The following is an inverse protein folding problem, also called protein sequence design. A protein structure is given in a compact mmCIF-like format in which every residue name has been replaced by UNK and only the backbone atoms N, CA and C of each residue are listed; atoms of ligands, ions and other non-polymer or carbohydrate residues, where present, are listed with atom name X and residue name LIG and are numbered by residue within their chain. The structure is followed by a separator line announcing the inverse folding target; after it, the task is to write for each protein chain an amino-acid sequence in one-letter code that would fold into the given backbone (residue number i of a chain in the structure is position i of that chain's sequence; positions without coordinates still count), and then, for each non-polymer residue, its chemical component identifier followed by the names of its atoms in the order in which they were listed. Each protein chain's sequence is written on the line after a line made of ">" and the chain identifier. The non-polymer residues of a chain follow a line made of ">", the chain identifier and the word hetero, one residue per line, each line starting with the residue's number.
data_IF_028459257017
#
_entry.id   IF_028459257017
#
_cell.length_a   1.000
_cell.length_b   1.000
_cell.length_c   1.000
_cell.angle_alpha   90.00
_cell.angle_beta   90.00
_cell.angle_gamma   90.00
#
_symmetry.space_group_name_H-M   'P 1'
#
loop_
_entity.id
_entity.type
_entity.pdbx_description
1 polymer ?
#
# COMPACT_ATOMS: atom_id res chain seq x y z
N UNK A 1 -15.59 27.69 -11.51
CA UNK A 1 -14.46 26.63 -11.26
C UNK A 1 -13.62 26.13 -12.70
N UNK A 2 -12.18 26.17 -13.28
CA UNK A 2 -12.29 26.08 -13.99
C UNK A 2 -11.49 24.02 -13.85
N UNK A 3 -12.18 23.15 -14.18
CA UNK A 3 -11.90 22.10 -14.35
C UNK A 3 -10.63 21.80 -15.85
N UNK A 4 -9.81 21.13 -15.00
CA UNK A 4 -8.90 21.05 -15.55
C UNK A 4 -8.94 19.73 -16.03
N UNK A 5 -10.33 18.71 -16.71
CA UNK A 5 -9.77 17.41 -17.22
C UNK A 5 -8.89 17.32 -17.65
N UNK A 6 -8.17 17.11 -17.41
CA UNK A 6 -6.40 16.99 -18.31
C UNK A 6 -6.29 15.18 -17.87
N UNK A 7 -7.29 14.06 -18.93
CA UNK A 7 -6.81 12.45 -19.69
C UNK A 7 -5.60 13.13 -20.00
N UNK A 8 -4.94 12.77 -18.76
CA UNK A 8 -2.96 12.05 -19.50
C UNK A 8 -3.37 10.54 -20.20
N UNK A 9 -4.05 10.54 -21.64
CA UNK A 9 -3.71 9.27 -22.13
C UNK A 9 -2.51 9.23 -22.45
N UNK A 10 -1.18 8.97 -22.00
CA UNK A 10 -0.13 8.04 -21.94
C UNK A 10 0.05 7.69 -23.74
N UNK A 11 0.18 8.67 -24.52
CA UNK A 11 0.72 8.47 -25.75
C UNK A 11 2.05 7.74 -25.70
N UNK A 12 2.12 6.57 -25.50
CA UNK A 12 3.23 5.69 -25.71
C UNK A 12 4.17 6.03 -26.30
N UNK A 13 5.00 6.84 -25.87
CA UNK A 13 6.71 7.24 -26.85
C UNK A 13 7.25 6.10 -26.67
N UNK A 14 7.93 5.75 -28.12
CA UNK A 14 8.10 4.56 -28.33
C UNK A 14 9.85 4.76 -27.79
N UNK A 15 10.15 4.10 -27.23
CA UNK A 15 11.39 3.71 -25.99
C UNK A 15 11.09 3.96 -24.60
N UNK A 16 9.68 4.43 -23.68
CA UNK A 16 9.23 4.15 -22.45
C UNK A 16 8.34 2.92 -22.51
N UNK A 17 9.18 1.92 -21.83
CA UNK A 17 8.77 0.40 -21.27
C UNK A 17 8.39 0.71 -20.04
N UNK A 18 7.44 0.58 -19.54
CA UNK A 18 6.45 0.51 -18.38
C UNK A 18 7.17 1.11 -17.40
N UNK A 19 6.41 2.28 -16.78
CA UNK A 19 6.13 2.74 -15.57
C UNK A 19 4.87 2.76 -14.72
N UNK A 20 4.21 1.84 -14.26
CA UNK A 20 3.30 1.84 -13.27
C UNK A 20 2.62 3.37 -13.26
N UNK A 21 1.76 3.07 -14.48
CA UNK A 21 0.78 4.29 -14.62
C UNK A 21 -0.19 4.29 -14.22
N UNK A 22 -0.18 5.05 -12.77
CA UNK A 22 -1.49 5.39 -12.81
C UNK A 22 -2.77 6.35 -13.26
N UNK A 23 -3.90 6.42 -13.29
CA UNK A 23 -4.78 7.56 -13.97
C UNK A 23 -5.20 8.62 -12.93
N UNK A 24 -4.53 9.97 -13.27
CA UNK A 24 -5.43 11.13 -12.78
C UNK A 24 -6.75 11.49 -13.00
N UNK A 25 -7.86 11.04 -12.08
CA UNK A 25 -9.03 11.35 -12.18
C UNK A 25 -9.51 12.62 -12.17
N UNK A 26 -9.28 13.35 -11.53
CA UNK A 26 -9.33 14.58 -10.53
C UNK A 26 -8.20 15.66 -9.88
N UNK A 27 -8.54 16.78 -10.06
CA UNK A 27 -7.53 17.74 -9.66
C UNK A 27 -8.05 18.98 -9.23
N UNK A 28 -8.19 19.55 -7.78
CA UNK A 28 -8.94 20.76 -7.26
C UNK A 28 -8.03 20.95 -6.00
N UNK A 29 -8.60 22.42 -6.12
CA UNK A 29 -7.64 23.58 -4.87
C UNK A 29 -8.94 24.01 -4.21
N UNK A 30 -9.16 23.13 -2.84
CA UNK A 30 -9.88 23.87 -2.09
C UNK A 30 -10.54 25.69 -1.59
N UNK A 31 -11.51 26.46 -2.79
CA UNK A 31 -10.86 27.85 -2.17
C UNK A 31 -10.60 28.80 -1.35
N UNK A 32 -10.61 27.85 -0.04
CA UNK A 32 -9.99 29.06 1.30
C UNK A 32 -9.39 27.94 2.22
N UNK A 33 -8.66 26.98 1.76
CA UNK A 33 -7.86 26.02 2.52
C UNK A 33 -6.37 26.16 1.99
N UNK A 34 -5.96 25.99 2.75
CA UNK A 34 -4.48 25.94 2.39
C UNK A 34 -3.95 24.54 2.96
N UNK A 35 -2.24 24.31 3.08
CA UNK A 35 -1.73 22.52 3.43
C UNK A 35 -2.02 21.71 4.12
N UNK A 36 -2.65 20.35 3.51
CA UNK A 36 -3.22 19.51 4.71
C UNK A 36 -1.81 18.64 5.36
N UNK A 37 -2.75 17.93 5.90
CA UNK A 37 -1.67 17.00 6.59
C UNK A 37 -2.24 15.64 7.04
N UNK A 38 -3.69 15.75 6.66
CA UNK A 38 -4.69 14.53 6.69
C UNK A 38 -5.92 14.67 6.05
N UNK A 39 -6.46 13.79 5.95
CA UNK A 39 -7.26 13.10 4.84
C UNK A 39 -8.28 12.13 4.75
N UNK A 40 -8.92 11.76 4.80
CA UNK A 40 -9.85 10.52 5.14
C UNK A 40 -10.90 10.69 4.11
N UNK A 41 -11.57 9.46 3.16
CA UNK A 41 -12.49 9.16 2.56
C UNK A 41 -13.53 8.65 3.17
N UNK A 42 -14.96 9.67 3.71
CA UNK A 42 -16.32 8.40 4.02
C UNK A 42 -16.51 7.17 3.21
N UNK A 43 -16.67 6.39 3.89
CA UNK A 43 -16.48 5.34 3.10
C UNK A 43 -18.43 5.08 2.73
N UNK A 44 -19.24 5.81 3.35
CA UNK A 44 -20.63 5.86 3.47
C UNK A 44 -21.09 6.44 2.05
N UNK A 45 -20.42 8.04 1.80
CA UNK A 45 -20.85 8.90 1.51
C UNK A 45 -20.42 9.34 0.04
N UNK A 46 -18.76 8.31 0.25
CA UNK A 46 -17.19 9.03 -0.50
C UNK A 46 -17.28 10.63 -0.77
N UNK A 47 -17.51 11.42 0.62
CA UNK A 47 -17.01 13.07 0.38
C UNK A 47 -15.66 12.67 1.58
N UNK A 48 -14.72 13.62 1.59
CA UNK A 48 -13.20 13.62 1.95
C UNK A 48 -13.75 14.49 3.38
N UNK A 49 -12.75 13.88 4.57
CA UNK A 49 -12.56 14.97 5.34
C UNK A 49 -11.21 15.53 5.64
N UNK A 50 -10.96 16.51 5.83
CA UNK A 50 -9.27 16.65 5.22
C UNK A 50 -9.21 18.14 6.62
N UNK A 51 -7.99 17.75 7.27
CA UNK A 51 -7.53 18.58 8.06
C UNK A 51 -6.02 19.84 7.41
N UNK A 52 -6.05 20.92 8.10
CA UNK A 52 -5.27 22.24 7.61
C UNK A 52 -3.84 21.87 8.30
N UNK A 53 -2.78 21.91 7.76
CA UNK A 53 -1.66 21.86 9.07
C UNK A 53 -1.81 23.76 9.56
N UNK A 54 -1.39 23.10 11.11
CA UNK A 54 -2.29 24.05 12.00
C UNK A 54 -3.17 24.50 12.01
N UNK A 55 -4.31 23.99 11.66
CA UNK A 55 -6.06 24.22 11.09
C UNK A 55 -6.66 24.71 12.52
N UNK A 56 -6.47 24.30 13.55
CA UNK A 56 -6.38 24.53 14.78
C UNK A 56 -7.85 23.67 15.02
N UNK A 57 -9.24 23.79 15.56
CA UNK A 57 -10.40 23.17 15.79
C UNK A 57 -11.43 22.36 15.05
N UNK A 58 -10.68 22.56 13.87
CA UNK A 58 -11.35 22.71 12.62
C UNK A 58 -11.10 21.56 11.68
N UNK A 59 -11.99 20.47 11.33
CA UNK A 59 -11.94 19.98 10.18
C UNK A 59 -12.93 20.24 9.14
N UNK A 60 -12.91 20.14 7.63
CA UNK A 60 -13.47 20.10 6.76
C UNK A 60 -14.18 19.09 5.44
N UNK A 61 -15.33 18.97 5.44
CA UNK A 61 -16.18 17.83 4.73
C UNK A 61 -15.89 18.57 3.35
N UNK A 62 -15.54 17.88 2.41
CA UNK A 62 -15.38 18.24 0.91
C UNK A 62 -16.08 17.02 0.23
N UNK A 63 -16.85 17.66 -0.72
CA UNK A 63 -17.48 16.37 -1.62
C UNK A 63 -16.75 16.29 -2.78
N UNK A 64 -16.65 15.09 -3.42
CA UNK A 64 -15.66 14.86 -4.40
C UNK A 64 -15.67 15.44 -6.15
N UNK A 65 -15.84 16.45 -5.87
CA UNK A 65 -16.01 17.88 -6.77
C UNK A 65 -15.53 18.72 -6.27
N UNK A 66 -14.46 19.22 -4.91
CA UNK A 66 -14.03 19.95 -3.99
C UNK A 66 -14.19 21.33 -3.44
N UNK A 67 -15.95 20.95 -3.40
CA UNK A 67 -16.74 21.80 -2.54
C UNK A 67 -16.90 21.76 -0.96
N UNK A 68 -16.41 22.73 -0.25
CA UNK A 68 -16.71 22.52 1.56
C UNK A 68 -18.21 22.41 1.53
N UNK A 69 -18.54 21.35 1.91
CA UNK A 69 -20.10 21.29 2.80
C UNK A 69 -20.08 21.41 4.09
N UNK A 70 -19.17 21.10 4.70
CA UNK A 70 -19.82 20.92 6.49
C UNK A 70 -18.16 21.04 6.98
N UNK A 71 -18.27 21.35 8.23
CA UNK A 71 -16.75 21.01 9.06
C UNK A 71 -17.31 19.97 10.20
N UNK A 72 -16.06 19.75 10.61
CA UNK A 72 -16.42 18.63 12.11
C UNK A 72 -15.45 19.43 13.08
N UNK A 73 -15.54 19.62 14.07
CA UNK A 73 -14.99 20.00 15.45
C UNK A 73 -13.63 18.89 15.52
N UNK A 74 -12.34 19.46 15.44
CA UNK A 74 -11.04 18.63 15.43
C UNK A 74 -10.55 18.48 17.06
N UNK A 75 -10.20 17.27 17.38
CA UNK A 75 -10.02 17.05 18.95
C UNK A 75 -8.73 17.37 18.95
N UNK A 76 -8.04 17.98 20.55
CA UNK A 76 -6.79 17.60 20.63
C UNK A 76 -6.05 19.20 20.61
N UNK A 77 -4.51 19.14 20.67
CA UNK A 77 -4.46 20.50 20.05
C UNK A 77 -3.85 20.41 18.72
N UNK A 78 -3.92 21.89 18.29
CA UNK A 78 -3.56 22.27 16.87
C UNK A 78 -1.52 21.70 16.30
N UNK A 79 -2.39 20.91 15.44
CA UNK A 79 -0.78 20.21 14.77
C UNK A 79 -0.86 20.28 13.49
N UNK A 80 0.86 20.21 13.11
CA UNK A 80 1.12 19.26 12.39
C UNK A 80 1.14 18.17 11.91
N UNK A 81 0.96 17.11 12.35
CA UNK A 81 1.55 16.13 12.75
C UNK A 81 -0.33 15.10 13.02
N UNK A 82 -0.92 14.88 11.89
CA UNK A 82 -2.78 15.09 12.32
C UNK A 82 -3.05 14.09 11.27
N UNK A 83 -3.51 13.23 11.43
CA UNK A 83 -3.95 12.41 10.55
C UNK A 83 -5.05 11.60 10.56
N UNK A 84 -6.17 11.24 9.80
CA UNK A 84 -7.33 10.63 9.72
C UNK A 84 -7.70 9.64 8.80
N UNK A 85 -8.77 8.76 9.55
CA UNK A 85 -9.10 7.45 9.05
C UNK A 85 -10.70 7.38 9.15
N UNK A 86 -10.75 6.29 8.23
CA UNK A 86 -12.33 6.10 9.01
C UNK A 86 -12.53 4.28 9.45
N UNK A 87 -12.54 3.73 10.65
CA UNK A 87 -12.55 2.27 11.42
C UNK A 87 -13.10 1.62 9.88
N UNK A 88 -12.44 0.84 9.32
CA UNK A 88 -12.77 -0.28 8.29
C UNK A 88 -14.06 -1.46 9.05
N UNK A 89 -13.89 -1.16 10.30
CA UNK A 89 -14.87 -2.59 11.08
C UNK A 89 -14.85 -2.10 12.35
N UNK A 90 -15.72 -2.53 13.63
CA UNK A 90 -16.19 -2.70 14.86
C UNK A 90 -14.82 -2.72 15.60
N UNK A 91 -14.77 -1.81 16.21
CA UNK A 91 -13.53 -1.69 16.76
C UNK A 91 -13.71 -1.23 18.61
N UNK A 92 -12.88 -1.05 19.27
CA UNK A 92 -12.57 -1.30 20.88
C UNK A 92 -11.22 0.48 21.43
N UNK A 93 -11.25 1.26 22.27
CA UNK A 93 -11.07 2.15 22.41
C UNK A 93 -10.94 2.51 23.82
N UNK A 94 -10.03 2.25 24.54
CA UNK A 94 -9.95 2.35 26.28
C UNK A 94 -11.79 2.01 26.45
N UNK A 95 -11.81 0.34 26.06
CA UNK A 95 -12.98 -0.57 26.73
C UNK A 95 -14.08 0.10 26.14
N UNK A 96 -14.24 1.25 25.35
CA UNK A 96 -15.43 1.32 24.62
C UNK A 96 -15.61 0.92 22.63
N UNK A 97 -16.99 0.38 23.07
CA UNK A 97 -16.84 0.03 21.32
C UNK A 97 -17.86 0.98 20.73
N UNK A 98 -16.71 0.60 19.23
CA UNK A 98 -17.05 2.23 18.40
C UNK A 98 -17.31 1.07 16.97
N UNK A 99 -18.47 1.86 16.48
CA UNK A 99 -18.72 1.15 15.19
C UNK A 99 -17.97 1.50 14.03
N UNK A 100 -18.11 0.45 13.23
CA UNK A 100 -17.57 0.70 11.48
C UNK A 100 -17.83 1.92 11.17
N UNK A 101 -17.11 2.67 10.70
CA UNK A 101 -17.48 3.73 9.34
C UNK A 101 -17.29 4.87 10.59
N UNK A 102 -17.13 4.80 11.63
CA UNK A 102 -16.45 5.97 12.73
C UNK A 102 -15.20 7.07 12.53
N UNK A 103 -15.12 8.12 12.42
CA UNK A 103 -13.78 8.76 11.81
C UNK A 103 -12.96 8.80 13.25
N UNK A 104 -11.71 8.37 12.86
CA UNK A 104 -10.36 8.34 13.69
C UNK A 104 -9.49 9.10 13.23
N UNK A 105 -9.19 10.05 14.19
CA UNK A 105 -7.96 11.25 14.13
C UNK A 105 -6.87 10.77 15.28
N UNK A 106 -5.98 10.59 14.55
CA UNK A 106 -4.66 10.37 15.29
C UNK A 106 -3.65 11.83 15.16
N UNK A 107 -3.25 12.17 16.64
CA UNK A 107 -2.92 14.14 16.77
C UNK A 107 -1.24 12.86 17.43
N UNK A 108 -0.51 13.56 16.52
CA UNK A 108 1.29 13.62 16.82
C UNK A 108 1.83 14.23 17.73
N UNK A 109 1.26 15.66 17.84
CA UNK A 109 2.02 16.72 18.81
C UNK A 109 0.91 16.44 20.22
N UNK A 110 -0.24 16.23 20.78
CA UNK A 110 -0.67 15.78 21.68
C UNK A 110 0.10 14.92 22.66
N UNK A 111 -0.01 15.78 24.16
CA UNK A 111 1.03 15.23 25.01
C UNK A 111 0.34 14.55 26.33
N UNK A 112 0.43 13.00 26.49
CA UNK A 112 0.88 12.12 24.92
C UNK A 112 0.18 12.64 23.69
N UNK A 113 0.63 11.39 22.48
CA UNK A 113 0.02 10.98 21.27
C UNK A 113 -1.15 10.35 21.30
N UNK A 114 -2.24 10.72 20.35
CA UNK A 114 -3.41 10.41 20.94
C UNK A 114 -4.34 9.80 19.53
N UNK A 115 -4.89 8.35 19.92
CA UNK A 115 -6.08 8.44 18.77
C UNK A 115 -7.27 9.07 19.13
N UNK A 116 -8.25 9.41 18.53
CA UNK A 116 -9.25 9.63 18.88
C UNK A 116 -10.60 9.07 17.78
N UNK A 117 -11.69 8.49 18.18
CA UNK A 117 -12.94 8.31 17.83
C UNK A 117 -14.16 9.30 17.75
N UNK A 118 -13.94 9.58 16.48
CA UNK A 118 -15.54 11.05 16.43
C UNK A 118 -17.11 10.08 16.03
N UNK A 119 -17.86 10.69 16.47
CA UNK A 119 -19.22 11.55 15.75
C UNK A 119 -18.93 12.25 15.11
N UNK A 120 -20.06 11.87 14.04
CA UNK A 120 -20.42 13.30 13.24
C UNK A 120 -19.80 14.93 13.20
N UNK A 121 -20.59 14.93 14.34
CA UNK A 121 -20.43 16.42 14.70
C UNK A 121 -18.99 17.08 15.35
N UNK A 122 -17.97 15.44 15.40
CA UNK A 122 -17.21 16.06 16.31
C UNK A 122 -16.49 15.77 17.36
N UNK A 123 -18.07 15.15 18.30
CA UNK A 123 -17.94 14.59 19.64
C UNK A 123 -17.12 13.40 19.85
N UNK A 124 -16.29 13.40 20.81
CA UNK A 124 -15.59 12.30 20.97
C UNK A 124 -15.92 11.47 21.35
N UNK A 125 -16.74 9.85 21.15
CA UNK A 125 -16.85 8.93 21.52
C UNK A 125 -16.01 8.28 22.09
N UNK A 126 -14.53 8.00 21.85
CA UNK A 126 -13.51 7.57 22.71
C UNK A 126 -12.20 7.99 22.15
N UNK A 127 -11.04 7.98 23.18
CA UNK A 127 -9.60 7.96 23.30
C UNK A 127 -8.87 7.09 23.98
N UNK A 128 -8.08 6.66 23.04
CA UNK A 128 -6.48 6.63 24.09
C UNK A 128 -5.19 7.16 23.77
N UNK A 129 -4.15 6.92 24.65
CA UNK A 129 -2.82 7.06 24.56
C UNK A 129 -2.63 6.16 23.73
N UNK A 130 -1.49 6.88 22.37
CA UNK A 130 -0.42 5.83 21.54
C UNK A 130 1.04 6.16 22.35
N UNK A 131 1.34 4.77 22.45
CA UNK A 131 2.98 5.21 23.05
C UNK A 131 3.71 6.53 22.01
N UNK A 132 4.38 7.25 22.91
CA UNK A 132 4.92 8.23 22.43
C UNK A 132 5.85 8.09 21.38
N UNK A 133 5.43 8.43 19.78
CA UNK A 133 5.96 7.97 18.42
C UNK A 133 6.44 8.51 17.98
N UNK A 134 5.88 10.21 17.81
CA UNK A 134 6.57 11.18 16.64
C UNK A 134 5.60 10.85 15.50
N UNK A 135 4.66 10.35 15.91
CA UNK A 135 3.38 9.76 14.65
C UNK A 135 3.08 10.72 13.84
N UNK A 136 3.07 10.73 12.19
CA UNK A 136 2.88 11.63 11.41
C UNK A 136 1.75 11.19 10.74
N UNK A 137 1.37 10.16 10.49
CA UNK A 137 0.12 9.51 9.87
C UNK A 137 -0.15 8.55 10.56
N UNK A 138 -1.49 7.77 10.74
CA UNK A 138 -2.23 6.45 11.03
C UNK A 138 -3.16 5.92 10.46
N UNK A 139 -3.60 4.98 10.77
CA UNK A 139 -4.81 4.45 9.81
C UNK A 139 -5.35 3.14 10.42
N UNK A 140 -6.30 2.46 10.33
CA UNK A 140 -6.90 1.51 10.89
C UNK A 140 -6.66 0.37 9.98
N UNK A 141 -6.21 -0.89 10.97
CA UNK A 141 -6.05 -2.18 9.97
C UNK A 141 -7.45 -2.83 10.42
N UNK A 142 -7.74 -3.14 9.14
CA UNK A 142 -8.67 -4.34 8.53
C UNK A 142 -9.05 -5.22 9.32
N UNK A 143 -10.35 -6.00 9.72
CA UNK A 143 -10.48 -7.17 10.41
C UNK A 143 -9.79 -6.99 11.60
N UNK A 144 -8.97 -6.30 12.24
CA UNK A 144 -8.64 -6.57 13.44
C UNK A 144 -8.66 -5.23 14.35
N UNK A 145 -8.53 -5.17 15.85
CA UNK A 145 -8.29 -4.04 16.86
C UNK A 145 -6.92 -3.06 16.90
N UNK A 146 -6.33 -3.09 15.66
CA UNK A 146 -5.13 -2.22 15.60
C UNK A 146 -5.22 -1.48 14.95
N UNK A 147 -4.55 -0.06 15.01
CA UNK A 147 -4.22 0.64 14.15
C UNK A 147 -2.38 0.86 14.02
N UNK A 148 -2.49 1.02 12.72
CA UNK A 148 -1.00 1.30 11.85
C UNK A 148 -0.45 2.81 12.14
N UNK A 149 0.59 3.09 12.18
CA UNK A 149 0.86 4.31 12.73
C UNK A 149 2.47 4.86 12.09
N UNK A 150 2.56 5.74 11.32
CA UNK A 150 4.18 6.08 10.61
C UNK A 150 4.12 7.15 11.92
N UNK A 151 5.98 7.17 11.60
CA UNK A 151 6.91 7.87 12.49
C UNK A 151 7.84 8.56 11.70
N UNK A 152 8.40 9.82 12.02
CA UNK A 152 9.25 10.45 11.48
C UNK A 152 9.98 10.36 12.52
N UNK A 153 11.47 9.32 13.11
CA UNK A 153 12.00 8.78 14.00
C UNK A 153 13.76 8.69 13.59
N UNK A 154 14.06 9.25 12.26
CA UNK A 154 15.04 9.17 11.91
C UNK A 154 15.39 7.97 11.40
N UNK A 155 14.46 6.34 11.48
CA UNK A 155 14.70 5.10 10.92
C UNK A 155 13.30 4.83 10.40
N UNK A 156 12.61 5.59 10.48
CA UNK A 156 11.04 5.53 9.40
C UNK A 156 10.26 4.17 9.71
N UNK A 157 9.34 3.75 10.72
CA UNK A 157 8.82 3.10 10.94
C UNK A 157 7.27 2.96 10.65
N UNK A 158 7.04 1.82 9.74
CA UNK A 158 5.30 1.26 10.13
C UNK A 158 5.09 0.53 11.55
N UNK A 159 4.53 1.39 12.22
CA UNK A 159 4.47 0.16 13.78
C UNK A 159 2.82 -0.17 13.64
N UNK A 160 2.61 -1.23 14.51
CA UNK A 160 1.44 -1.71 14.51
C UNK A 160 1.22 -1.26 16.25
N UNK A 161 0.05 -0.72 16.78
CA UNK A 161 -0.44 -0.79 18.09
C UNK A 161 -1.85 -1.49 17.68
N UNK A 162 -2.11 -1.98 19.74
CA UNK A 162 -3.40 -2.09 19.82
C UNK A 162 -4.21 -0.84 20.19
N UNK A 163 -5.52 -0.72 19.45
CA UNK A 163 -6.10 0.45 19.65
C UNK A 163 -6.94 0.59 20.95
N UNK A 164 -7.33 -0.28 21.69
CA UNK A 164 -7.51 -0.34 23.02
C UNK A 164 -7.00 0.35 24.04
N UNK A 165 -5.57 0.18 23.75
CA UNK A 165 -4.79 0.77 25.18
C UNK A 165 -3.44 1.40 24.50
N UNK A 166 -3.06 1.72 23.00
CA UNK A 166 -2.14 1.69 22.52
C UNK A 166 -1.29 1.58 22.62
N UNK A 167 -0.40 0.15 22.74
CA UNK A 167 0.61 -0.31 23.36
C UNK A 167 0.82 -1.15 21.93
N UNK A 168 2.58 -0.60 21.62
CA UNK A 168 2.81 -1.13 20.46
C UNK A 168 3.16 -2.94 20.72
N UNK A 169 2.65 -3.64 19.67
CA UNK A 169 2.80 -4.95 19.43
C UNK A 169 3.60 -5.39 18.13
N UNK A 170 3.90 -4.28 17.20
CA UNK A 170 5.15 -4.83 16.27
C UNK A 170 5.50 -3.66 15.25
N UNK A 171 6.28 -3.96 14.89
CA UNK A 171 6.71 -2.47 13.48
C UNK A 171 7.64 -3.08 12.55
N UNK A 172 8.38 -2.57 11.10
CA UNK A 172 8.61 -3.16 10.26
C UNK A 172 9.12 -1.57 9.57
N UNK A 173 10.56 -1.61 8.73
CA UNK A 173 10.82 -0.81 7.82
C UNK A 173 9.79 -1.06 6.39
N UNK A 174 9.48 0.19 5.84
CA UNK A 174 8.79 0.29 4.75
C UNK A 174 9.71 0.20 3.62
N UNK A 175 10.09 -1.35 3.59
CA UNK A 175 10.88 -1.70 2.44
C UNK A 175 12.14 -1.56 2.73
N UNK A 176 13.06 -2.97 1.85
CA UNK A 176 13.91 -2.05 0.64
C UNK A 176 12.92 -1.76 -0.41
N UNK A 177 13.49 -0.65 -1.46
CA UNK A 177 14.56 0.57 -1.08
C UNK A 177 14.06 0.82 0.21
N UNK A 178 14.81 2.13 1.28
CA UNK A 178 13.84 2.11 2.41
C UNK A 178 13.33 3.58 2.20
N UNK A 179 12.53 4.06 2.46
CA UNK A 179 11.06 5.39 2.20
C UNK A 179 11.76 5.66 3.52
N UNK A 180 11.54 6.99 3.19
CA UNK A 180 11.47 8.16 4.31
C UNK A 180 10.66 8.83 4.30
N UNK A 181 9.93 8.94 5.28
CA UNK A 181 8.74 9.39 5.95
C UNK A 181 9.15 11.02 6.30
N UNK A 182 9.03 11.85 5.46
CA UNK A 182 8.65 13.23 6.03
C UNK A 182 7.37 13.99 5.97
N UNK A 183 6.00 14.30 6.52
CA UNK A 183 4.93 15.04 6.65
C UNK A 183 4.06 13.86 5.77
N UNK A 184 5.01 12.67 5.78
CA UNK A 184 4.29 11.01 5.31
C UNK A 184 3.00 11.00 5.84
N UNK A 185 2.01 9.70 5.09
CA UNK A 185 1.00 9.76 5.70
C UNK A 185 0.36 7.85 4.95
N UNK A 186 -0.47 7.84 5.63
CA UNK A 186 -1.13 6.09 5.95
C UNK A 186 -2.36 6.11 5.50
N UNK A 187 -2.55 5.01 4.79
CA UNK A 187 -4.33 4.47 4.46
C UNK A 187 -3.52 3.37 4.47
N UNK A 188 -4.63 2.18 4.75
CA UNK A 188 -5.11 0.68 4.43
C UNK A 188 -6.19 -0.03 3.99
N UNK A 189 -5.93 -0.47 2.77
CA UNK A 189 -7.76 -1.04 1.97
C UNK A 189 -7.76 -2.40 2.46
N UNK A 190 -9.06 -1.97 3.24
CA UNK A 190 -9.68 -3.41 3.49
C UNK A 190 -10.31 -4.40 2.79
N UNK A 191 -9.28 -4.41 1.51
CA UNK A 191 -9.80 -5.43 0.06
C UNK A 191 -8.62 -6.67 0.39
N UNK A 192 -7.65 -5.99 0.14
CA UNK A 192 -6.06 -6.50 0.11
C UNK A 192 -5.46 -6.86 1.77
N UNK A 193 -5.34 -5.70 2.44
CA UNK A 193 -4.65 -5.43 3.66
C UNK A 193 -3.50 -4.59 3.62
N UNK A 194 -3.31 -4.07 2.37
CA UNK A 194 -1.79 -3.11 1.81
C UNK A 194 -2.55 -2.13 2.26
N UNK A 195 -1.06 -1.55 2.64
CA UNK A 195 -0.41 0.11 3.31
C UNK A 195 -0.33 0.98 2.19
N UNK A 196 -0.71 1.87 1.58
CA UNK A 196 0.05 2.70 1.00
C UNK A 196 0.03 4.10 1.81
N UNK A 197 1.23 4.50 1.58
CA UNK A 197 2.69 5.45 1.94
C UNK A 197 2.89 6.62 1.04
N UNK A 198 2.42 7.70 1.81
CA UNK A 198 3.05 9.21 0.66
C UNK A 198 4.23 9.64 2.23
N UNK A 199 4.93 10.61 1.04
CA UNK A 199 5.77 11.35 1.74
C UNK A 199 6.08 12.74 0.99
N UNK A 200 6.36 13.70 1.71
CA UNK A 200 6.59 14.87 1.30
C UNK A 200 7.82 14.99 0.66
N UNK A 201 8.87 14.26 0.82
CA UNK A 201 10.08 14.10 0.26
C UNK A 201 10.39 13.27 -0.85
N UNK A 202 9.55 12.85 -1.10
CA UNK A 202 8.99 11.76 -2.03
C UNK A 202 7.85 11.87 -3.12
N UNK A 203 8.96 11.90 -4.40
CA UNK A 203 7.46 11.45 -5.33
C UNK A 203 6.82 10.66 -5.90
N UNK A 204 7.05 9.65 -5.13
CA UNK A 204 6.36 8.11 -5.06
C UNK A 204 4.99 7.72 -4.29
N UNK A 205 4.36 7.03 -5.01
CA UNK A 205 3.18 6.44 -3.27
C UNK A 205 3.95 4.93 -3.64
N UNK A 206 3.80 5.18 -2.38
CA UNK A 206 4.07 3.14 -2.03
C UNK A 206 3.13 2.68 -1.76
N UNK A 207 2.86 0.91 -2.39
CA UNK A 207 1.98 0.41 -1.77
C UNK A 207 3.07 -1.08 -0.96
N UNK A 208 2.75 -1.51 0.18
CA UNK A 208 3.46 -2.14 0.87
C UNK A 208 2.61 -3.41 1.57
N UNK A 209 2.62 -4.51 1.77
CA UNK A 209 1.98 -6.03 2.73
C UNK A 209 1.97 -5.11 3.81
N UNK A 210 1.11 -5.86 5.17
CA UNK A 210 1.25 -5.33 6.63
C UNK A 210 2.52 -6.04 7.11
N UNK A 211 3.47 -6.95 6.33
CA UNK A 211 4.93 -7.18 6.74
C UNK A 211 5.85 -6.64 5.97
N UNK A 212 5.62 -5.84 5.31
CA UNK A 212 6.25 -4.70 4.67
C UNK A 212 6.77 -5.11 3.73
N UNK A 213 6.28 -5.66 2.82
CA UNK A 213 6.97 -6.55 1.41
C UNK A 213 6.33 -5.35 0.42
N UNK A 214 7.18 -4.94 -0.61
CA UNK A 214 6.57 -3.81 -1.63
C UNK A 214 5.54 -4.54 -2.49
N UNK A 215 4.52 -3.86 -2.47
CA UNK A 215 3.50 -4.39 -3.88
C UNK A 215 4.13 -3.67 -5.01
N UNK A 216 4.08 -2.30 -4.83
CA UNK A 216 4.15 -1.43 -5.91
C UNK A 216 4.44 0.15 -5.83
N UNK A 217 5.11 0.83 -6.44
CA UNK A 217 5.56 2.31 -6.46
C UNK A 217 5.23 2.65 -7.50
N UNK A 218 3.95 3.89 -7.57
CA UNK A 218 3.78 4.66 -8.21
C UNK A 218 4.14 6.09 -8.71
N UNK A 219 5.23 6.36 -9.58
CA UNK A 219 5.71 7.55 -9.91
C UNK A 219 4.79 8.62 -9.89
N UNK A 220 4.24 9.71 -9.53
CA UNK A 220 3.63 11.02 -9.57
C UNK A 220 3.84 11.75 -10.25
N UNK A 221 5.01 12.04 -10.55
CA UNK A 221 5.81 13.14 -11.08
C UNK A 221 5.14 13.29 -12.28
N UNK A 222 4.49 12.53 -13.24
CA UNK A 222 3.94 13.29 -14.68
C UNK A 222 2.43 13.55 -14.37
N UNK A 223 2.03 13.37 -13.37
CA UNK A 223 1.23 14.53 -13.02
C UNK A 223 1.31 15.51 -12.61
N UNK A 224 2.74 16.03 -12.20
CA UNK A 224 2.99 17.15 -11.30
C UNK A 224 2.51 17.07 -9.69
N UNK A 225 2.04 15.81 -9.21
CA UNK A 225 2.16 16.00 -7.47
C UNK A 225 3.34 15.82 -7.20
N UNK A 226 3.46 16.90 -6.14
CA UNK A 226 4.95 16.90 -5.00
C UNK A 226 4.21 17.27 -3.54
N UNK A 227 4.93 17.45 -2.55
CA UNK A 227 4.49 17.84 -1.42
C UNK A 227 3.37 16.67 -0.87
N UNK A 228 3.55 15.42 -1.43
CA UNK A 228 2.36 14.94 -0.25
C UNK A 228 2.82 14.28 1.31
N UNK A 229 1.23 14.85 1.48
CA UNK A 229 1.49 14.35 3.18
C UNK A 229 -0.21 14.26 3.26
N UNK A 230 -0.55 13.86 2.72
CA UNK A 230 -2.51 12.66 2.64
C UNK A 230 -2.27 12.04 1.72
N UNK A 231 -3.09 10.91 2.17
CA UNK A 231 -3.18 9.90 1.49
C UNK A 231 -4.60 9.16 2.00
N UNK A 232 -5.53 8.72 1.45
CA UNK A 232 -6.98 8.07 1.66
C UNK A 232 -7.35 6.81 0.63
N UNK A 233 -7.36 6.16 0.84
CA UNK A 233 -7.58 4.82 0.12
C UNK A 233 -9.16 4.37 0.06
N UNK A 234 -10.09 4.38 -1.03
CA UNK A 234 -11.52 4.55 -1.28
C UNK A 234 -11.57 2.78 -1.57
N UNK A 235 -11.79 2.33 -0.73
CA UNK A 235 -12.30 0.91 -0.67
C UNK A 235 -13.48 0.54 -1.55
N UNK A 236 -14.07 1.58 -1.62
CA UNK A 236 -15.21 1.45 -2.28
C UNK A 236 -14.99 1.05 -3.76
N UNK A 237 -13.93 2.31 -4.01
CA UNK A 237 -13.59 1.94 -5.91
C UNK A 237 -12.04 1.46 -5.97
N UNK A 238 -11.15 1.51 -5.22
CA UNK A 238 -10.15 0.62 -5.51
C UNK A 238 -9.08 2.10 -5.43
N UNK A 239 -9.59 3.31 -5.42
CA UNK A 239 -9.40 4.44 -5.88
C UNK A 239 -8.46 5.01 -4.80
N UNK A 240 -7.40 5.99 -4.78
CA UNK A 240 -6.71 6.54 -3.80
C UNK A 240 -6.96 8.40 -4.11
N UNK A 241 -7.35 9.01 -3.05
CA UNK A 241 -6.95 10.57 -2.53
C UNK A 241 -5.38 10.91 -2.11
N UNK A 242 -5.10 11.82 -2.58
CA UNK A 242 -3.64 12.61 -2.57
C UNK A 242 -4.10 14.06 -2.26
N UNK A 243 -3.73 14.08 -0.97
CA UNK A 243 -3.41 15.62 -0.31
C UNK A 243 -2.22 16.05 -0.22
N UNK A 244 -1.49 17.43 -0.38
CA UNK A 244 -0.56 18.24 -0.45
C UNK A 244 -0.24 19.30 0.54
N UNK A 245 0.53 19.97 0.80
CA UNK A 245 0.86 20.72 1.60
C UNK A 245 0.46 22.58 0.96
N UNK A 246 0.77 21.93 -0.09
CA UNK A 246 0.20 23.46 -1.02
C UNK A 246 -1.19 23.54 -1.39
N UNK A 247 -2.11 22.28 -0.56
CA UNK A 247 -3.70 22.82 -0.30
C UNK A 247 -4.37 21.94 -1.90
N UNK A 248 -3.75 21.51 -2.52
CA UNK A 248 -4.56 20.56 -3.38
C UNK A 248 -4.66 19.42 -3.19
N UNK A 249 -5.73 18.83 -3.56
CA UNK A 249 -5.85 17.39 -3.06
C UNK A 249 -6.37 16.42 -4.93
N UNK A 250 -5.66 15.34 -4.93
CA UNK A 250 -5.82 14.68 -5.93
C UNK A 250 -6.54 13.58 -6.22
N UNK A 251 -7.04 13.22 -7.19
CA UNK A 251 -8.18 11.99 -7.22
C UNK A 251 -7.48 11.29 -7.64
N UNK A 252 -6.71 9.18 -7.71
CA UNK A 252 -6.18 8.47 -8.84
C UNK A 252 -6.46 7.09 -9.16
N UNK A 253 -7.07 6.47 -9.81
CA UNK A 253 -6.95 5.39 -9.95
C UNK A 253 -5.25 4.51 -9.55
N UNK A 254 -4.99 3.93 -8.88
CA UNK A 254 -3.39 3.45 -8.76
C UNK A 254 -3.53 2.42 -9.86
N UNK A 255 -4.47 1.58 -10.21
CA UNK A 255 -4.43 0.39 -11.20
C UNK A 255 -3.71 0.70 -12.68
N UNK A 256 -2.79 0.66 -13.42
CA UNK A 256 -2.54 0.79 -14.38
C UNK A 256 -2.76 0.13 -15.67
N UNK A 257 -4.17 0.01 -15.99
CA UNK A 257 -5.13 -0.84 -17.25
C UNK A 257 -4.88 -2.04 -16.22
N UNK A 258 -6.34 -2.63 -16.13
CA UNK A 258 -6.94 -3.70 -15.70
C UNK A 258 -6.34 -5.31 -16.82
N UNK A 259 -4.79 -4.80 -17.71
CA UNK A 259 -4.58 -5.67 -18.88
C UNK A 259 -4.48 -7.26 -18.17
N UNK A 260 -4.35 -7.87 -19.02
CA UNK A 260 -3.47 -9.19 -19.11
C UNK A 260 -2.76 -9.81 -20.15
N UNK A 261 -1.50 -9.30 -19.31
CA UNK A 261 -0.27 -9.06 -20.61
C UNK A 261 0.53 -10.69 -20.72
N UNK A 262 0.13 -11.48 -20.39
CA UNK A 262 -0.03 -13.12 -20.93
C UNK A 262 -0.93 -13.77 -21.15
N UNK A 263 -2.34 -12.91 -21.04
CA UNK A 263 -3.42 -13.65 -21.35
C UNK A 263 -4.27 -14.76 -20.30
N UNK A 264 -3.33 -14.94 -19.36
CA UNK A 264 -3.98 -16.11 -18.31
C UNK A 264 -5.61 -16.10 -17.63
N UNK A 265 -6.08 -14.79 -17.67
CA UNK A 265 -7.16 -14.16 -17.32
C UNK A 265 -7.15 -13.79 -16.05
N UNK A 266 -5.75 -13.39 -15.37
CA UNK A 266 -5.84 -12.13 -14.27
C UNK A 266 -5.59 -10.93 -15.01
N UNK A 267 -5.52 -10.06 -14.11
CA UNK A 267 -5.04 -8.48 -14.86
C UNK A 267 -3.68 -8.66 -13.88
N UNK A 268 -2.93 -7.94 -14.56
CA UNK A 268 -1.61 -7.53 -14.53
C UNK A 268 -1.40 -7.14 -12.47
N UNK A 269 -2.44 -6.73 -11.83
CA UNK A 269 -2.36 -5.91 -10.88
C UNK A 269 -2.48 -7.38 -9.85
N UNK A 270 -3.47 -8.23 -10.34
CA UNK A 270 -3.69 -9.39 -8.98
C UNK A 270 -2.80 -10.67 -10.00
N UNK A 271 -1.62 -10.58 -10.59
CA UNK A 271 -1.17 -11.43 -11.12
C UNK A 271 0.28 -11.67 -10.82
N UNK A 272 0.87 -12.62 -9.85
CA UNK A 272 2.29 -12.71 -9.46
C UNK A 272 3.14 -13.38 -9.91
N UNK A 273 2.52 -13.22 -11.92
CA UNK A 273 3.74 -13.68 -12.85
C UNK A 273 3.18 -13.15 -13.97
N UNK A 274 3.23 -11.54 -14.19
CA UNK A 274 2.44 -10.63 -15.04
C UNK A 274 3.03 -10.53 -16.44
N UNK A 275 3.91 -11.95 -16.67
CA UNK A 275 4.95 -11.79 -17.94
C UNK A 275 4.65 -13.03 -18.33
N UNK A 276 4.11 -14.48 -17.41
CA UNK A 276 4.05 -15.46 -17.73
C UNK A 276 2.91 -16.04 -16.98
N UNK A 277 2.12 -16.65 -17.63
CA UNK A 277 0.69 -17.38 -17.49
C UNK A 277 0.60 -18.22 -16.81
N UNK A 278 0.01 -17.94 -15.50
CA UNK A 278 0.00 -18.58 -14.14
C UNK A 278 -1.61 -18.73 -13.56
N UNK A 279 -2.40 -19.39 -14.20
CA UNK A 279 -3.97 -19.21 -13.77
C UNK A 279 -4.42 -19.81 -12.44
N UNK A 280 -3.34 -20.24 -11.97
CA UNK A 280 -3.27 -20.77 -10.43
C UNK A 280 -2.71 -20.29 -9.50
N UNK A 281 -1.76 -18.82 -9.59
CA UNK A 281 -1.24 -18.10 -9.11
C UNK A 281 -0.17 -19.40 -8.22
N UNK A 282 0.09 -20.25 -8.28
CA UNK A 282 1.26 -20.97 -7.36
C UNK A 282 2.60 -20.03 -6.83
N UNK A 283 1.89 -19.82 -5.54
CA UNK A 283 3.31 -19.92 -4.78
C UNK A 283 3.53 -20.23 -3.72
N UNK A 284 4.65 -21.03 -3.70
CA UNK A 284 4.60 -22.34 -2.47
C UNK A 284 5.64 -21.84 -1.23
N UNK A 285 6.20 -21.14 -1.56
CA UNK A 285 7.00 -20.46 -0.62
C UNK A 285 6.43 -18.80 0.10
N UNK A 286 5.50 -18.24 -0.70
CA UNK A 286 4.64 -17.22 -0.33
C UNK A 286 5.49 -15.73 -0.22
N UNK A 287 6.98 -15.99 -1.11
CA UNK A 287 7.68 -14.80 -1.46
C UNK A 287 6.87 -13.84 -2.00
N UNK A 288 5.68 -13.78 -2.77
CA UNK A 288 5.05 -13.49 -3.75
C UNK A 288 4.84 -13.14 -5.21
N UNK A 289 5.72 -13.71 -6.05
CA UNK A 289 6.53 -14.20 -6.71
C UNK A 289 5.95 -15.63 -7.42
N UNK A 290 4.83 -15.76 -8.17
CA UNK A 290 4.75 -16.87 -8.88
C UNK A 290 5.48 -17.99 -9.13
N UNK A 291 5.61 -19.53 -8.40
CA UNK A 291 7.01 -20.35 -8.70
C UNK A 291 6.99 -20.72 -10.46
N UNK A 292 6.47 -20.33 -11.45
CA UNK A 292 6.89 -19.86 -12.67
C UNK A 292 7.93 -18.67 -13.20
N UNK A 293 7.52 -17.30 -12.31
CA UNK A 293 8.46 -16.73 -13.01
C UNK A 293 9.28 -16.33 -12.02
N UNK A 294 9.35 -16.92 -10.44
CA UNK A 294 10.22 -17.37 -9.76
C UNK A 294 11.59 -18.44 -9.69
N UNK A 295 12.41 -17.81 -10.40
CA UNK A 295 13.68 -19.08 -9.86
C UNK A 295 14.58 -18.82 -8.73
N UNK A 296 14.44 -18.42 -7.92
CA UNK A 296 15.09 -18.14 -6.62
C UNK A 296 14.69 -18.77 -5.42
N UNK A 297 15.36 -20.36 -5.90
CA UNK A 297 14.68 -21.48 -5.34
C UNK A 297 15.12 -22.25 -4.22
N UNK A 298 15.82 -21.60 -3.68
CA UNK A 298 16.97 -21.90 -2.61
C UNK A 298 16.15 -22.25 -1.22
N UNK A 299 16.68 -23.38 -0.58
CA UNK A 299 15.93 -23.67 0.64
C UNK A 299 15.61 -22.52 1.60
N UNK A 300 14.46 -21.93 1.85
CA UNK A 300 14.29 -20.61 2.12
C UNK A 300 15.07 -19.76 1.31
N UNK A 301 14.35 -19.28 0.22
CA UNK A 301 14.83 -18.13 -0.46
C UNK A 301 16.11 -17.35 0.01
N UNK A 302 17.41 -17.11 -0.20
CA UNK A 302 18.21 -16.48 0.68
C UNK A 302 17.81 -15.39 0.70
N UNK A 303 16.79 -14.72 -0.28
CA UNK A 303 16.34 -13.57 -0.05
C UNK A 303 16.93 -12.41 -1.17
N UNK A 304 17.84 -12.67 -1.61
CA UNK A 304 19.17 -12.40 -2.60
C UNK A 304 18.39 -11.94 -3.69
N UNK A 305 17.39 -12.36 -3.86
CA UNK A 305 16.56 -11.63 -5.43
C UNK A 305 17.22 -12.01 -6.58
N UNK A 306 18.09 -12.15 -6.88
CA UNK A 306 19.09 -12.88 -7.79
C UNK A 306 18.96 -14.49 -8.23
N UNK A 307 18.62 -15.13 -9.33
CA UNK A 307 18.52 -16.62 -9.81
C UNK A 307 19.97 -16.55 -10.06
N UNK A 308 20.74 -17.71 -9.70
CA UNK A 308 22.17 -17.61 -9.68
C UNK A 308 22.55 -18.98 -8.82
N UNK A 309 23.94 -19.37 -9.32
CA UNK A 309 24.36 -20.63 -9.15
C UNK A 309 23.73 -21.49 -7.60
N UNK A 310 23.65 -20.57 -6.99
CA UNK A 310 22.81 -20.96 -5.57
C UNK A 310 21.61 -22.01 -5.85
N UNK A 311 20.99 -21.76 -6.68
CA UNK A 311 19.74 -22.21 -7.10
C UNK A 311 19.75 -22.74 -8.02
N UNK A 312 20.79 -22.33 -8.94
CA UNK A 312 20.52 -23.65 -9.81
C UNK A 312 21.36 -25.06 -9.31
N UNK A 313 22.01 -25.21 -8.05
CA UNK A 313 22.58 -26.29 -7.30
C UNK A 313 20.96 -26.82 -6.86
N UNK A 314 20.38 -26.25 -6.19
CA UNK A 314 18.78 -26.68 -5.60
C UNK A 314 18.58 -26.99 -7.02
N UNK A 315 18.02 -26.55 -7.60
CA UNK A 315 17.27 -27.21 -9.44
C UNK A 315 17.65 -28.43 -9.31
N UNK A 316 19.31 -28.43 -9.31
CA UNK A 316 20.00 -29.66 -9.58
C UNK A 316 19.79 -30.73 -8.79
N UNK A 317 19.60 -30.50 -7.38
CA UNK A 317 18.93 -31.64 -6.78
C UNK A 317 17.58 -32.21 -6.46
N UNK A 318 17.10 -31.37 -6.73
CA UNK A 318 15.43 -31.55 -6.94
C UNK A 318 14.97 -32.07 -8.28
N UNK A 319 16.33 -32.33 -9.02
CA UNK A 319 15.77 -32.63 -10.48
C UNK A 319 15.35 -34.64 -11.03
N UNK A 320 14.70 -34.72 -11.59
CA UNK A 320 13.73 -35.61 -11.60
C UNK A 320 13.06 -36.14 -10.48
N UNK A 321 12.93 -35.39 -9.70
CA UNK A 321 11.66 -35.65 -8.47
C UNK A 321 10.52 -35.08 -8.78
N UNK A 322 9.69 -35.95 -7.91
CA UNK A 322 8.38 -36.04 -7.75
C UNK A 322 7.86 -35.46 -6.40
N UNK A 323 6.63 -35.58 -6.33
CA UNK A 323 5.95 -34.78 -5.29
C UNK A 323 6.20 -36.14 -3.81
N UNK A 324 6.34 -37.32 -4.65
CA UNK A 324 6.58 -38.84 -3.54
C UNK A 324 8.34 -38.66 -3.05
N UNK A 325 8.64 -37.63 -3.81
CA UNK A 325 10.29 -37.67 -3.88
C UNK A 325 10.45 -37.15 -2.49
N UNK A 326 11.91 -37.62 -1.65
CA UNK A 326 12.27 -36.89 -0.40
C UNK A 326 13.46 -36.15 -0.56
N UNK A 327 13.65 -35.61 -2.04
CA UNK A 327 14.28 -34.39 -2.47
C UNK A 327 13.70 -33.59 -3.56
N UNK A 328 12.16 -33.77 -3.13
CA UNK A 328 11.28 -32.76 -4.09
C UNK A 328 11.62 -31.37 -3.25
N UNK A 329 11.48 -30.25 -4.60
CA UNK A 329 11.13 -28.60 -4.26
C UNK A 329 10.02 -28.36 -4.82
N UNK A 330 9.08 -27.95 -4.33
CA UNK A 330 8.16 -27.33 -4.91
C UNK A 330 8.25 -26.34 -5.50
N UNK A 331 9.17 -25.20 -5.20
CA UNK A 331 9.90 -23.83 -5.89
C UNK A 331 10.58 -24.46 -7.11
N UNK A 332 11.00 -25.73 -7.63
CA UNK A 332 11.94 -26.02 -8.07
C UNK A 332 11.23 -26.53 -9.91
N UNK A 333 9.52 -26.37 -9.70
CA UNK A 333 8.25 -26.66 -10.11
C UNK A 333 8.14 -25.64 -10.96
N UNK A 334 8.85 -25.32 -12.00
CA UNK A 334 8.72 -23.32 -12.94
C UNK A 334 7.95 -23.69 -13.88
N UNK A 335 7.23 -24.91 -13.95
CA UNK A 335 6.34 -24.90 -15.18
C UNK A 335 4.64 -25.35 -15.46
N UNK A 336 4.45 -25.64 -14.06
CA UNK A 336 3.13 -26.48 -14.04
C UNK A 336 2.30 -25.92 -14.16
N UNK A 337 1.99 -24.88 -14.53
CA UNK A 337 0.79 -24.26 -15.14
C UNK A 337 0.37 -23.57 -16.43
N UNK A 338 1.23 -24.28 -17.34
CA UNK A 338 0.92 -23.87 -19.39
C UNK A 338 1.26 -24.83 -19.74
N UNK A 339 0.97 -26.30 -19.86
CA UNK A 339 1.21 -27.52 -20.40
C UNK A 339 1.85 -28.80 -19.96
N UNK A 340 2.23 -28.38 -18.67
CA UNK A 340 2.91 -29.82 -18.00
C UNK A 340 2.13 -29.40 -16.36
N UNK A 341 0.90 -30.45 -16.12
CA UNK A 341 0.31 -30.92 -14.81
C UNK A 341 1.16 -31.84 -13.75
N UNK A 342 2.35 -32.42 -14.41
CA UNK A 342 2.58 -33.40 -13.89
C UNK A 342 3.30 -33.64 -12.07
N UNK A 343 4.25 -32.50 -11.83
CA UNK A 343 4.71 -32.06 -10.77
C UNK A 343 6.27 -32.44 -10.57
N UNK A 344 6.94 -32.53 -11.82
CA UNK A 344 7.88 -33.26 -11.80
C UNK A 344 9.18 -32.35 -12.31
N UNK A 345 9.98 -32.32 -11.45
CA UNK A 345 10.73 -31.55 -11.69
C UNK A 345 12.01 -32.00 -12.75
N UNK A 346 11.74 -31.12 -14.17
CA UNK A 346 12.10 -31.82 -15.29
C UNK A 346 13.02 -30.79 -15.99
N UNK A 347 13.25 -31.43 -17.18
CA UNK A 347 14.53 -30.55 -17.81
C UNK A 347 13.67 -29.38 -18.90
N UNK A 348 11.85 -29.12 -18.55
CA UNK A 348 11.36 -28.01 -18.91
C UNK A 348 11.28 -26.79 -17.70
N UNK A 349 11.18 -27.24 -16.42
CA UNK A 349 12.09 -26.41 -15.54
C UNK A 349 13.15 -25.72 -15.32
N UNK A 350 14.28 -26.47 -15.71
CA UNK A 350 15.71 -26.22 -15.94
C UNK A 350 16.04 -25.45 -17.46
N UNK A 351 14.69 -25.50 -18.20
CA UNK A 351 15.03 -24.27 -19.08
C UNK A 351 14.10 -23.31 -18.90
N UNK A 352 13.17 -23.30 -18.26
CA UNK A 352 12.78 -22.39 -17.79
C UNK A 352 13.48 -20.80 -16.62
N UNK A 353 13.78 -21.83 -15.50
CA UNK A 353 15.44 -20.99 -15.10
C UNK A 353 16.47 -20.64 -15.63
N UNK A 354 16.84 -21.26 -16.88
CA UNK A 354 17.97 -20.19 -17.85
C UNK A 354 17.91 -19.22 -18.64
N UNK A 355 16.22 -19.03 -18.42
CA UNK A 355 15.43 -17.93 -19.28
C UNK A 355 15.58 -16.45 -18.02
N UNK A 356 15.74 -17.15 -16.75
CA UNK A 356 16.04 -16.15 -15.60
C UNK A 356 17.19 -15.59 -15.04
N UNK A 357 18.16 -16.82 -15.04
CA UNK A 357 19.76 -17.01 -14.91
C UNK A 357 20.05 -15.53 -14.73
N UNK A 358 20.47 -15.04 -14.00
CA UNK A 358 21.35 -13.59 -13.76
C UNK A 358 20.78 -12.32 -13.39
N UNK A 359 19.18 -12.90 -13.90
CA UNK A 359 18.02 -12.18 -13.40
C UNK A 359 17.51 -11.78 -12.12
N UNK A 360 16.57 -11.10 -12.08
CA UNK A 360 15.58 -11.56 -10.49
C UNK A 360 14.57 -11.90 -11.05
N UNK A 361 13.85 -12.58 -9.95
CA UNK A 361 12.87 -13.40 -10.02
C UNK A 361 10.94 -12.39 -10.66
N UNK A 362 10.52 -12.50 -10.87
CA UNK A 362 8.94 -12.38 -11.26
C UNK A 362 9.06 -11.21 -13.09
N UNK A 363 8.50 -10.48 -13.30
CA UNK A 363 8.05 -9.39 -12.38
C UNK A 363 6.86 -10.23 -11.48
N UNK A 364 6.33 -9.46 -10.57
CA UNK A 364 4.85 -9.67 -9.97
C UNK A 364 4.11 -8.56 -9.62
N UNK A 365 2.70 -8.21 -9.76
CA UNK A 365 1.78 -7.31 -9.55
C UNK A 365 1.26 -6.80 -8.22
N UNK A 366 1.66 -8.50 -7.40
CA UNK A 366 1.61 -8.39 -5.59
C UNK A 366 2.45 -8.06 -5.13
N UNK A 367 2.03 -8.20 -3.45
CA UNK A 367 3.45 -7.85 -2.56
C UNK A 367 4.22 -8.42 -2.64
N UNK A 368 5.75 -8.59 -2.80
CA UNK A 368 6.83 -9.64 -2.80
C UNK A 368 8.09 -8.82 -1.98
N UNK A 369 8.88 -9.95 -1.90
CA UNK A 369 10.26 -10.12 -0.45
C UNK A 369 11.18 -9.10 -1.96
N UNK A 370 11.20 -9.31 -2.89
CA UNK A 370 11.82 -9.13 -3.42
C UNK A 370 12.15 -6.80 -3.91
N UNK A 371 10.72 -6.45 -3.55
CA UNK A 371 11.05 -5.16 -3.22
C UNK A 371 10.62 -4.44 -4.53
N UNK A 372 10.22 -3.01 -4.68
CA UNK A 372 9.62 -1.87 -5.68
C UNK A 372 11.10 -2.08 -6.73
N UNK A 373 10.69 -2.66 -7.90
CA UNK A 373 11.44 -1.96 -9.06
C UNK A 373 12.25 -3.53 -9.51
N UNK A 374 11.24 -4.90 -9.33
CA UNK A 374 11.78 -5.90 -10.64
C UNK A 374 10.49 -5.94 -11.64
#
# INVERSE_FOLDING_TARGET
>A
MNYKRLIYTLIALPGITSVNAAELLAEFDPPTLAGFVGIAVDPASGNLVVYEEFGGATMHVIDQSGNEIGTIVSPGVSSNDYDLDFATGPMTIDGIAIPAGTLLVFNGDDSPERLYALAPDGTVLATTTLDSLSIVGGAHVPGSNTVATVDYTGNDFVRILDANDGTQIGSFNPGPPPFDIFYGDIDLSSETGNITLVSDSQNIVRQITQQGFCVRELNVDPFGIVLMSGVAFDDATGNMWIANRNGTIYHLDPRPDLGDSDSDGLDDFDDNCVDVANPLQVDTDNDGIGNACDADITPVDDNDCTVNFADLNAMKNAFFSTPASPNWNPDADLTGFAGDPDGIVNFLDLNRMKTLFFGAPGPSGVGNLCGCGL
#
